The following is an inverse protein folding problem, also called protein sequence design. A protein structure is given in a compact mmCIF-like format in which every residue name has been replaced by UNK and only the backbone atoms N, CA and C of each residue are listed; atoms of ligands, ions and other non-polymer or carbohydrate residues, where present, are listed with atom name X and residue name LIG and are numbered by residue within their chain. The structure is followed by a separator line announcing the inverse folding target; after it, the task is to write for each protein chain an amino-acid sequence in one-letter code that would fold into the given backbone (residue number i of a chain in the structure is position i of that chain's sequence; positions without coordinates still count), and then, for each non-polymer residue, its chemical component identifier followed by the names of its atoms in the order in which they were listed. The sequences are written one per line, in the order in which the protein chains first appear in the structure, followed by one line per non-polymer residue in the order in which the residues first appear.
data_IF_548078274376
#
_entry.id   IF_548078274376
#
_cell.length_a   1.000
_cell.length_b   1.000
_cell.length_c   1.000
_cell.angle_alpha   90.00
_cell.angle_beta   90.00
_cell.angle_gamma   90.00
#
_symmetry.space_group_name_H-M   'P 1'
#
loop_
_entity.id
_entity.type
_entity.pdbx_description
1 polymer ?
#
# COMPACT_ATOMS: atom_id res chain seq x y z
N UNK A 1 -16.47 -9.99 -17.07
CA UNK A 1 -16.98 -10.89 -18.54
C UNK A 1 -18.08 -10.04 -19.61
N UNK A 2 -17.72 -8.98 -20.05
CA UNK A 2 -18.20 -8.53 -20.77
C UNK A 2 -19.80 -7.52 -20.58
N UNK A 3 -20.14 -7.85 -19.59
CA UNK A 3 -21.75 -7.30 -19.23
C UNK A 3 -21.47 -5.59 -18.43
N UNK A 4 -21.85 -4.69 -19.04
CA UNK A 4 -22.04 -3.71 -18.55
C UNK A 4 -22.69 -3.71 -16.80
N UNK A 5 -22.02 -2.98 -16.32
CA UNK A 5 -22.51 -2.77 -14.79
C UNK A 5 -23.86 -2.29 -14.40
N UNK A 6 -24.87 -1.39 -15.93
CA UNK A 6 -26.02 -0.98 -15.27
C UNK A 6 -26.94 -2.19 -16.08
N UNK A 7 -26.70 -3.59 -16.69
CA UNK A 7 -27.07 -4.63 -16.95
C UNK A 7 -27.20 -5.60 -15.91
N UNK A 8 -26.77 -5.55 -14.79
CA UNK A 8 -27.11 -6.39 -13.44
C UNK A 8 -28.15 -5.50 -12.38
N UNK A 9 -29.15 -6.53 -12.24
CA UNK A 9 -29.75 -6.19 -11.37
C UNK A 9 -29.29 -6.06 -9.47
N UNK A 10 -29.64 -5.77 -9.02
CA UNK A 10 -29.20 -4.91 -7.64
C UNK A 10 -29.07 -6.49 -6.72
N UNK A 11 -29.53 -7.46 -6.70
CA UNK A 11 -29.29 -8.79 -6.24
C UNK A 11 -27.86 -9.45 -6.89
N UNK A 12 -27.90 -9.33 -8.64
CA UNK A 12 -27.11 -9.66 -9.19
C UNK A 12 -25.37 -8.83 -8.87
N UNK A 13 -25.60 -7.68 -8.72
CA UNK A 13 -24.70 -7.02 -8.51
C UNK A 13 -24.17 -7.02 -7.08
N UNK A 14 -24.70 -7.34 -6.03
CA UNK A 14 -24.98 -7.53 -4.97
C UNK A 14 -23.76 -8.79 -4.22
N UNK A 15 -24.29 -10.22 -5.26
CA UNK A 15 -23.45 -11.40 -5.16
C UNK A 15 -21.88 -11.36 -5.93
N UNK A 16 -21.73 -10.27 -6.68
CA UNK A 16 -20.80 -10.01 -7.91
C UNK A 16 -19.55 -9.31 -7.45
N UNK A 17 -20.16 -8.20 -6.64
CA UNK A 17 -19.24 -7.26 -6.31
C UNK A 17 -19.59 -6.91 -4.86
N UNK A 18 -18.45 -6.78 -3.62
CA UNK A 18 -17.99 -6.37 -2.45
C UNK A 18 -17.26 -5.50 -2.15
N UNK A 19 -17.84 -4.23 -1.34
CA UNK A 19 -17.45 -2.56 -1.02
C UNK A 19 -16.74 -3.18 0.02
N UNK A 20 -15.77 -2.49 0.81
CA UNK A 20 -15.49 -1.86 1.64
C UNK A 20 -14.67 -0.33 1.85
N UNK A 21 -15.68 0.36 2.36
CA UNK A 21 -15.72 1.81 2.29
C UNK A 21 -14.70 2.25 3.85
N UNK A 22 -13.90 3.42 3.23
CA UNK A 22 -13.14 3.96 5.42
C UNK A 22 -14.46 4.49 6.23
N UNK A 23 -15.70 4.39 5.69
CA UNK A 23 -16.30 5.59 6.42
C UNK A 23 -17.15 4.22 7.96
N UNK A 24 -16.97 5.24 8.88
CA UNK A 24 -17.55 4.06 10.14
C UNK A 24 -18.87 3.67 9.83
N UNK A 25 -18.91 2.37 10.01
CA UNK A 25 -20.65 1.87 10.50
C UNK A 25 -20.99 2.33 11.32
N UNK A 26 -21.96 3.54 11.80
CA UNK A 26 -22.35 3.33 13.01
C UNK A 26 -23.36 2.12 13.10
N UNK A 27 -23.30 0.88 14.43
CA UNK A 27 -24.50 -0.62 14.31
C UNK A 27 -24.35 -0.26 16.10
N UNK A 28 -25.63 -0.14 16.27
CA UNK A 28 -25.81 -0.11 18.03
C UNK A 28 -26.45 -1.13 17.91
N UNK A 29 -25.83 -2.30 19.31
CA UNK A 29 -25.94 -3.69 20.02
C UNK A 29 -25.88 -4.40 18.85
N UNK A 30 -24.69 -4.43 18.00
CA UNK A 30 -24.51 -5.37 17.09
C UNK A 30 -22.95 -6.33 17.77
N UNK A 31 -23.01 -7.15 17.54
CA UNK A 31 -21.55 -8.25 17.44
C UNK A 31 -20.77 -8.43 16.41
N UNK A 32 -19.63 -8.36 16.70
CA UNK A 32 -18.64 -8.10 15.42
C UNK A 32 -19.24 -9.58 14.47
N UNK A 33 -19.55 -10.50 15.29
CA UNK A 33 -20.12 -12.00 14.09
C UNK A 33 -21.53 -11.27 13.14
N UNK A 34 -22.06 -10.90 13.85
CA UNK A 34 -23.76 -9.96 12.99
C UNK A 34 -23.40 -9.00 12.19
N UNK A 35 -22.10 -8.13 12.11
CA UNK A 35 -21.81 -7.39 11.18
C UNK A 35 -21.21 -8.77 10.18
N UNK A 36 -20.41 -9.25 9.96
CA UNK A 36 -19.56 -10.27 9.44
C UNK A 36 -20.89 -11.08 8.72
N UNK A 37 -22.02 -11.39 9.05
CA UNK A 37 -23.03 -12.39 9.13
C UNK A 37 -23.70 -10.96 8.18
N UNK A 38 -23.98 -10.11 7.56
CA UNK A 38 -24.54 -8.60 7.23
C UNK A 38 -24.13 -8.86 6.01
N UNK A 39 -22.95 -9.86 5.59
CA UNK A 39 -22.20 -10.08 3.84
C UNK A 39 -23.03 -11.28 3.57
N UNK A 40 -23.84 -11.78 4.01
CA UNK A 40 -25.01 -12.85 3.30
C UNK A 40 -26.22 -12.59 3.23
N UNK A 41 -26.44 -11.56 3.38
CA UNK A 41 -27.98 -10.92 2.70
C UNK A 41 -28.52 -11.18 1.60
N UNK A 42 -27.43 -10.69 0.64
CA UNK A 42 -28.16 -11.06 -0.72
C UNK A 42 -28.06 -12.50 -0.92
N UNK A 43 -28.06 -13.51 -0.06
CA UNK A 43 -27.98 -15.22 -0.34
C UNK A 43 -29.33 -15.48 0.51
N UNK A 44 -29.72 -14.66 1.28
CA UNK A 44 -31.11 -15.11 2.27
C UNK A 44 -32.47 -14.76 1.80
N UNK A 45 -33.16 -15.15 2.62
CA UNK A 45 -35.10 -15.28 1.76
C UNK A 45 -35.53 -13.81 2.48
N UNK A 46 -36.67 -13.57 2.63
CA UNK A 46 -37.08 -12.40 2.85
C UNK A 46 -36.84 -11.86 4.09
N UNK A 47 -36.94 -13.19 5.02
CA UNK A 47 -36.85 -12.93 6.47
C UNK A 47 -35.77 -12.92 6.99
N UNK A 48 -34.28 -12.87 5.86
CA UNK A 48 -33.25 -12.37 6.21
C UNK A 48 -32.73 -13.39 7.02
N UNK A 49 -32.95 -14.27 7.21
CA UNK A 49 -32.50 -15.69 7.73
C UNK A 49 -31.52 -16.40 7.17
N UNK A 50 -30.31 -16.98 7.96
CA UNK A 50 -29.09 -17.58 7.74
C UNK A 50 -29.23 -19.15 8.06
N UNK A 51 -28.82 -19.83 6.72
CA UNK A 51 -28.99 -21.34 6.74
C UNK A 51 -27.31 -21.66 7.77
N UNK A 52 -27.32 -22.80 8.04
CA UNK A 52 -26.49 -23.34 8.71
C UNK A 52 -25.06 -23.36 7.63
N UNK A 53 -25.12 -23.63 6.24
CA UNK A 53 -24.09 -23.28 4.97
C UNK A 53 -23.73 -21.81 5.26
N UNK A 54 -24.36 -20.87 5.45
CA UNK A 54 -24.71 -19.04 5.80
C UNK A 54 -23.12 -19.43 6.94
N UNK A 55 -23.64 -19.71 8.32
CA UNK A 55 -23.17 -19.79 9.28
C UNK A 55 -21.73 -20.68 9.32
N UNK A 56 -21.55 -21.55 8.36
CA UNK A 56 -19.87 -22.02 8.38
C UNK A 56 -18.94 -21.08 7.57
N UNK A 57 -19.79 -20.62 6.47
CA UNK A 57 -18.90 -19.35 5.81
C UNK A 57 -18.47 -17.84 6.44
N UNK A 58 -19.68 -17.40 7.53
CA UNK A 58 -19.25 -16.39 8.56
C UNK A 58 -18.08 -17.07 9.44
N UNK A 59 -18.06 -17.92 10.13
CA UNK A 59 -16.56 -18.48 10.69
C UNK A 59 -15.52 -18.34 10.01
N UNK A 60 -15.63 -19.11 9.14
CA UNK A 60 -14.65 -18.89 7.56
C UNK A 60 -14.12 -18.12 7.64
N UNK A 61 -14.85 -17.13 7.48
CA UNK A 61 -14.50 -15.57 7.03
C UNK A 61 -13.93 -14.87 8.54
N UNK A 62 -14.70 -15.06 9.27
CA UNK A 62 -13.85 -14.77 10.62
C UNK A 62 -12.62 -14.69 11.18
N UNK A 63 -12.30 -16.44 10.52
CA UNK A 63 -10.90 -17.23 10.44
C UNK A 63 -10.03 -16.39 10.03
N UNK A 64 -10.66 -16.76 8.67
CA UNK A 64 -9.15 -16.19 7.56
C UNK A 64 -8.66 -14.21 7.88
N UNK A 65 -9.37 -13.59 8.61
CA UNK A 65 -8.95 -12.93 9.17
C UNK A 65 -8.55 -12.41 10.54
N UNK A 66 -8.15 -13.41 11.19
CA UNK A 66 -7.78 -14.09 12.64
C UNK A 66 -9.19 -13.26 13.61
N UNK A 67 -10.32 -13.08 13.31
CA UNK A 67 -11.07 -12.56 13.99
C UNK A 67 -12.23 -13.20 14.84
N UNK A 68 -11.86 -14.31 15.32
CA UNK A 68 -12.59 -15.38 15.76
C UNK A 68 -12.99 -15.15 17.57
N UNK A 69 -11.77 -14.88 18.10
CA UNK A 69 -11.48 -13.94 19.31
C UNK A 69 -12.39 -13.24 19.80
N UNK A 70 -12.61 -11.91 18.93
CA UNK A 70 -13.62 -10.99 19.09
C UNK A 70 -14.85 -11.67 18.88
N UNK A 71 -15.41 -12.15 18.04
CA UNK A 71 -16.45 -12.51 17.39
C UNK A 71 -17.83 -12.42 17.99
N UNK A 72 -17.67 -12.61 19.15
CA UNK A 72 -19.31 -12.05 20.06
C UNK A 72 -18.90 -10.90 20.83
N UNK A 73 -17.74 -10.07 20.66
CA UNK A 73 -17.67 -8.39 21.17
C UNK A 73 -18.75 -7.74 20.51
N UNK A 74 -18.78 -6.33 20.91
CA UNK A 74 -19.85 -5.10 20.40
C UNK A 74 -18.77 -4.46 19.33
N UNK A 75 -19.00 -4.70 18.28
CA UNK A 75 -18.95 -3.94 16.87
C UNK A 75 -18.52 -2.20 17.72
N UNK A 76 -19.15 -2.15 18.04
CA UNK A 76 -18.84 -0.45 18.58
C UNK A 76 -17.81 0.31 19.73
N UNK A 77 -16.94 -1.50 20.20
CA UNK A 77 -16.74 -1.38 21.20
C UNK A 77 -14.99 -1.33 20.40
N UNK A 78 -14.74 -2.13 19.83
CA UNK A 78 -13.78 -2.50 19.16
C UNK A 78 -12.68 -1.58 18.86
N UNK A 79 -11.52 -1.66 18.54
CA UNK A 79 -10.37 -1.01 18.21
C UNK A 79 -10.70 -0.98 16.60
N UNK A 80 -9.92 0.34 16.04
CA UNK A 80 -9.45 0.73 15.03
C UNK A 80 -9.67 -0.13 13.46
N UNK A 81 -8.02 -0.80 13.88
CA UNK A 81 -7.78 -2.54 13.57
C UNK A 81 -8.24 -3.62 13.26
N UNK A 82 -9.29 -4.10 14.51
CA UNK A 82 -10.08 -4.94 14.79
C UNK A 82 -11.38 -4.48 14.00
N UNK A 83 -11.90 -3.15 13.68
CA UNK A 83 -13.07 -2.86 12.75
C UNK A 83 -12.63 -2.95 11.31
N UNK A 84 -11.39 -2.66 10.84
CA UNK A 84 -10.82 -2.84 9.66
C UNK A 84 -11.38 -4.69 9.32
N UNK A 85 -10.26 -5.42 9.91
CA UNK A 85 -10.51 -7.12 10.30
C UNK A 85 -12.26 -7.60 9.55
N UNK A 86 -12.93 -6.97 10.42
CA UNK A 86 -13.93 -7.48 10.76
C UNK A 86 -14.78 -7.18 9.48
N UNK A 87 -14.49 -6.05 8.91
CA UNK A 87 -15.19 -5.23 7.78
C UNK A 87 -14.97 -5.93 6.83
N UNK A 88 -13.23 -6.17 6.53
CA UNK A 88 -13.01 -7.13 5.42
C UNK A 88 -13.46 -8.44 5.63
N UNK A 89 -14.25 -9.27 6.78
CA UNK A 89 -14.20 -10.66 6.89
C UNK A 89 -15.72 -10.70 6.45
N UNK A 90 -16.52 -9.65 6.90
CA UNK A 90 -18.06 -9.15 6.24
C UNK A 90 -17.77 -8.84 4.15
N UNK A 91 -16.85 -8.23 3.75
CA UNK A 91 -16.40 -8.39 2.29
C UNK A 91 -16.43 -9.83 1.69
N UNK A 92 -15.35 -10.67 2.50
CA UNK A 92 -15.12 -12.00 2.42
C UNK A 92 -16.33 -12.76 2.67
N UNK A 93 -17.20 -12.68 3.57
CA UNK A 93 -18.10 -13.94 3.53
C UNK A 93 -19.49 -13.53 2.60
N UNK A 94 -19.49 -12.36 1.78
CA UNK A 94 -20.44 -12.38 0.17
C UNK A 94 -19.53 -13.22 -0.58
N UNK A 95 -18.61 -13.70 -0.36
CA UNK A 95 -18.11 -14.46 -1.63
C UNK A 95 -18.33 -14.08 -2.87
N UNK A 96 -17.29 -12.63 -3.02
CA UNK A 96 -17.71 -11.74 -4.36
C UNK A 96 -16.60 -12.26 -5.35
N UNK A 97 -17.14 -11.94 -6.93
CA UNK A 97 -16.36 -11.80 -7.99
C UNK A 97 -14.89 -11.22 -7.87
N UNK A 98 -15.61 -9.66 -7.57
CA UNK A 98 -14.59 -8.42 -7.78
C UNK A 98 -14.52 -7.92 -6.10
N UNK A 99 -13.60 -7.70 -5.32
CA UNK A 99 -13.56 -6.65 -4.33
C UNK A 99 -13.35 -5.46 -4.40
N UNK A 100 -13.68 -4.60 -3.84
CA UNK A 100 -13.15 -3.05 -3.86
C UNK A 100 -12.99 -2.45 -2.11
N UNK A 101 -12.07 -2.09 -2.44
CA UNK A 101 -11.44 -1.64 -0.93
C UNK A 101 -10.82 0.08 -0.78
N UNK A 102 -11.73 0.64 -0.36
CA UNK A 102 -10.89 2.16 -0.36
C UNK A 102 -9.79 2.19 1.00
N UNK A 103 -8.99 2.81 0.78
CA UNK A 103 -7.82 3.10 2.17
C UNK A 103 -7.82 1.83 3.06
N UNK A 104 -7.73 0.39 2.61
CA UNK A 104 -7.84 -0.59 3.69
C UNK A 104 -6.64 -0.95 4.87
N UNK A 105 -5.32 -0.09 4.61
CA UNK A 105 -4.62 0.05 5.11
C UNK A 105 -4.35 1.43 5.91
N UNK A 106 -5.30 2.13 6.25
CA UNK A 106 -5.51 3.44 6.64
C UNK A 106 -6.07 2.65 8.71
N UNK A 107 -5.24 3.68 9.26
CA UNK A 107 -5.13 3.37 10.63
C UNK A 107 -4.47 1.90 11.16
N UNK A 108 -4.06 1.31 10.08
CA UNK A 108 -3.05 -0.24 10.82
C UNK A 108 -1.93 0.01 11.04
N UNK A 109 -0.79 -0.46 12.01
CA UNK A 109 0.12 -1.01 11.88
C UNK A 109 0.50 -1.55 10.85
N UNK A 110 1.81 -1.54 11.07
CA UNK A 110 2.95 -2.76 10.25
C UNK A 110 2.52 -4.16 9.51
N UNK A 111 2.59 -4.47 10.94
CA UNK A 111 2.11 -6.23 10.73
C UNK A 111 0.28 -6.25 10.50
N UNK A 112 -0.57 -5.64 11.03
CA UNK A 112 -1.66 -5.40 10.48
C UNK A 112 -2.03 -5.27 8.80
N UNK A 113 -0.89 -4.05 8.26
CA UNK A 113 -1.24 -4.36 6.81
C UNK A 113 -0.89 -5.44 6.09
N UNK A 114 0.62 -5.64 6.61
CA UNK A 114 0.99 -7.09 5.73
C UNK A 114 -0.13 -8.20 6.30
N UNK A 115 -0.57 -8.62 7.43
CA UNK A 115 -1.52 -9.86 7.16
C UNK A 115 -2.61 -9.21 5.74
N UNK A 116 -3.34 -7.98 6.10
CA UNK A 116 -4.67 -7.62 5.45
C UNK A 116 -4.23 -7.98 3.60
N UNK A 117 -2.90 -7.65 3.25
CA UNK A 117 -2.48 -7.55 2.06
C UNK A 117 -1.88 -8.90 1.60
N UNK A 118 -1.40 -10.08 2.51
CA UNK A 118 -1.41 -10.99 2.48
C UNK A 118 -3.17 -11.95 1.86
N UNK A 119 -3.82 -11.49 2.63
CA UNK A 119 -5.33 -12.04 2.75
C UNK A 119 -5.52 -12.00 1.70
N UNK A 120 -5.48 -10.51 0.88
CA UNK A 120 -6.01 -10.04 -0.48
C UNK A 120 -5.52 -10.83 -1.78
N UNK A 121 -3.68 -10.79 -1.62
CA UNK A 121 -3.00 -11.70 -1.99
C UNK A 121 -3.56 -13.16 -3.02
N UNK A 122 -4.14 -13.76 -1.56
CA UNK A 122 -4.64 -15.17 -1.36
C UNK A 122 -5.77 -14.91 -2.43
N UNK A 123 -6.52 -14.33 -1.75
CA UNK A 123 -7.84 -14.06 -2.71
C UNK A 123 -7.79 -13.71 -4.04
N UNK A 124 -6.89 -12.89 -4.48
CA UNK A 124 -6.73 -13.12 -6.17
C UNK A 124 -6.31 -14.40 -6.73
N UNK A 125 -4.96 -14.79 -5.91
CA UNK A 125 -4.52 -15.83 -6.53
C UNK A 125 -5.18 -16.93 -6.00
N UNK A 126 -5.94 -17.39 -5.39
CA UNK A 126 -6.24 -18.88 -5.08
C UNK A 126 -7.74 -18.89 -5.32
N UNK A 127 -8.26 -17.89 -4.81
CA UNK A 127 -10.05 -17.75 -4.84
C UNK A 127 -10.22 -17.32 -6.25
N UNK A 128 -9.47 -16.29 -6.79
CA UNK A 128 -9.66 -15.80 -8.25
C UNK A 128 -10.70 -14.77 -8.36
N UNK A 129 -10.71 -13.75 -7.24
CA UNK A 129 -11.40 -12.33 -6.90
C UNK A 129 -10.38 -11.46 -7.27
N UNK A 130 -11.06 -10.76 -8.58
CA UNK A 130 -10.64 -9.11 -8.77
C UNK A 130 -10.33 -8.39 -7.44
N UNK A 131 -9.31 -8.07 -7.17
CA UNK A 131 -8.94 -6.89 -6.36
C UNK A 131 -8.97 -5.38 -6.41
N UNK A 132 -9.38 -5.04 -6.32
CA UNK A 132 -9.40 -3.65 -6.31
C UNK A 132 -9.37 -2.16 -5.36
N UNK A 133 -7.84 -2.27 -5.31
CA UNK A 133 -7.88 -1.22 -3.61
C UNK A 133 -7.13 0.28 -3.94
N UNK A 134 -7.45 0.86 -2.90
CA UNK A 134 -6.96 2.44 -3.43
C UNK A 134 -5.80 1.98 -2.21
N UNK A 135 -4.49 2.83 -2.06
CA UNK A 135 -3.66 2.75 -1.48
C UNK A 135 -2.81 3.95 -1.71
N UNK A 136 -2.42 4.41 -0.40
CA UNK A 136 -1.39 5.50 -0.19
C UNK A 136 -0.53 5.26 -0.60
N UNK A 137 0.45 4.17 0.26
CA UNK A 137 1.93 3.52 0.09
C UNK A 137 2.28 3.10 -1.03
N UNK A 138 3.31 3.60 -1.87
CA UNK A 138 3.28 2.86 -2.80
C UNK A 138 4.37 2.32 -2.80
N UNK A 139 5.17 1.51 -2.27
CA UNK A 139 6.10 0.58 -1.80
C UNK A 139 4.85 -0.11 -1.80
N UNK A 140 3.90 -0.15 -0.79
CA UNK A 140 2.90 -1.60 -0.88
C UNK A 140 2.57 -1.83 -2.12
N UNK A 141 2.30 -1.09 -2.65
CA UNK A 141 0.86 -0.67 -3.86
C UNK A 141 2.45 -1.80 -5.11
N UNK A 142 3.14 -1.55 -5.09
CA UNK A 142 4.50 -2.15 -5.76
C UNK A 142 4.74 -3.13 -6.18
N UNK A 143 4.46 -3.49 -4.14
CA UNK A 143 5.22 -5.28 -4.01
C UNK A 143 3.33 -5.93 -4.89
N UNK A 144 2.44 -5.34 -4.32
CA UNK A 144 1.49 -6.36 -4.50
C UNK A 144 0.19 -6.44 -6.05
N UNK A 145 0.66 -5.26 -6.70
CA UNK A 145 -0.23 -4.92 -7.31
C UNK A 145 -0.30 -5.71 -8.61
N UNK A 146 -0.78 -6.30 -9.39
CA UNK A 146 -0.20 -6.70 -11.31
C UNK A 146 -0.10 -5.24 -12.27
N UNK A 147 -1.04 -4.55 -11.62
CA UNK A 147 -1.48 -3.26 -12.54
C UNK A 147 -1.82 -2.36 -11.17
N UNK A 148 -1.48 -1.14 -11.45
CA UNK A 148 -1.47 0.30 -11.15
C UNK A 148 -2.26 1.65 -12.31
N UNK A 149 -2.68 2.33 -11.25
CA UNK A 149 -3.67 3.06 -11.64
C UNK A 149 -3.52 4.41 -10.50
N UNK A 150 -2.70 5.27 -11.37
CA UNK A 150 -2.17 6.78 -10.82
C UNK A 150 -3.30 8.05 -11.45
N UNK A 151 -3.73 8.64 -10.25
CA UNK A 151 -4.24 9.91 -10.37
C UNK A 151 -3.48 10.64 -10.29
N UNK A 152 -3.08 11.66 -10.96
CA UNK A 152 -2.26 13.09 -10.50
C UNK A 152 -3.13 13.98 -9.84
N UNK A 153 -2.39 15.38 -9.33
CA UNK A 153 -3.18 16.14 -8.76
C UNK A 153 -4.14 16.88 -9.93
N UNK A 154 -3.44 16.90 -11.00
CA UNK A 154 -3.95 17.91 -12.69
C UNK A 154 -4.88 16.83 -12.66
N UNK A 155 -5.69 15.86 -12.44
CA UNK A 155 -6.41 14.81 -13.22
C UNK A 155 -6.17 13.85 -14.42
N UNK A 156 -4.64 13.63 -14.40
CA UNK A 156 -4.21 12.92 -15.53
C UNK A 156 -3.97 11.77 -15.29
N UNK A 157 -4.39 10.63 -15.72
CA UNK A 157 -4.42 9.02 -15.12
C UNK A 157 -3.46 8.59 -16.05
N UNK A 158 -2.34 7.70 -15.00
CA UNK A 158 -1.72 6.85 -15.75
C UNK A 158 -2.14 5.57 -15.28
N UNK A 159 -1.91 4.14 -16.58
CA UNK A 159 -2.28 2.65 -15.88
C UNK A 159 -1.18 1.91 -16.84
N UNK A 160 -0.39 0.71 -15.75
CA UNK A 160 0.26 -0.31 -16.23
C UNK A 160 0.85 -0.70 -15.02
N UNK A 161 2.03 -1.52 -15.57
CA UNK A 161 2.59 -2.40 -14.42
C UNK A 161 3.15 -1.44 -13.35
N UNK A 162 3.80 -2.00 -11.68
CA UNK A 162 3.84 -1.06 -11.13
C UNK A 162 5.33 -0.30 -11.63
N UNK A 163 6.32 -1.41 -12.09
CA UNK A 163 8.05 -1.53 -12.59
C UNK A 163 7.79 -0.09 -13.51
N UNK A 164 6.80 0.44 -14.42
CA UNK A 164 6.41 1.46 -15.82
C UNK A 164 6.10 2.14 -15.04
N UNK A 165 5.27 2.41 -13.96
CA UNK A 165 4.25 3.71 -13.34
C UNK A 165 5.74 4.38 -12.27
N UNK A 166 6.33 3.42 -11.59
CA UNK A 166 6.44 3.82 -10.22
C UNK A 166 8.58 4.15 -10.42
N UNK A 167 8.86 5.11 -11.03
CA UNK A 167 10.20 5.92 -11.64
C UNK A 167 10.04 6.98 -10.50
N UNK A 168 10.92 7.40 -10.52
CA UNK A 168 10.91 8.93 -9.50
C UNK A 168 10.80 9.95 -10.04
N UNK A 169 10.66 10.07 -11.49
CA UNK A 169 10.83 11.15 -12.37
C UNK A 169 8.89 11.00 -12.01
N UNK A 170 8.15 10.02 -12.58
CA UNK A 170 6.74 10.52 -12.28
C UNK A 170 6.02 10.64 -10.73
N UNK A 171 6.70 9.64 -10.31
CA UNK A 171 6.42 10.03 -8.51
C UNK A 171 6.03 11.47 -7.94
N UNK A 172 7.48 11.80 -8.70
CA UNK A 172 8.22 13.19 -8.12
C UNK A 172 6.66 14.54 -8.73
N UNK A 173 6.75 14.02 -9.96
CA UNK A 173 5.55 14.71 -10.79
C UNK A 173 4.29 14.53 -10.21
N UNK A 174 3.68 13.39 -9.74
CA UNK A 174 2.27 12.66 -9.69
C UNK A 174 2.13 13.48 -8.17
N UNK A 175 3.03 13.75 -7.22
CA UNK A 175 2.68 14.18 -6.09
C UNK A 175 2.79 15.59 -6.12
N UNK A 176 3.51 16.26 -7.38
CA UNK A 176 4.32 17.58 -6.93
C UNK A 176 5.34 18.20 -6.20
N UNK A 177 6.22 16.91 -6.00
CA UNK A 177 7.38 17.58 -4.99
C UNK A 177 7.65 18.37 -5.58
N UNK A 178 7.88 19.51 -4.84
CA UNK A 178 9.04 20.66 -5.04
C UNK A 178 9.81 20.51 -4.27
N UNK A 179 9.97 19.96 -2.76
CA UNK A 179 11.10 20.13 -1.73
C UNK A 179 11.42 18.07 -1.38
N UNK A 180 12.07 17.96 -1.61
CA UNK A 180 12.97 16.56 -1.51
C UNK A 180 12.80 16.01 -3.17
N UNK A 181 13.19 14.37 -2.47
CA UNK A 181 13.16 13.45 -3.64
C UNK A 181 12.09 12.15 -3.24
N UNK A 182 11.24 11.58 -4.23
CA UNK A 182 11.23 10.11 -3.97
C UNK A 182 12.19 8.97 -3.86
N UNK A 183 12.57 8.08 -3.66
CA UNK A 183 13.53 7.26 -4.33
C UNK A 183 12.72 5.92 -4.33
N UNK A 184 12.20 5.63 -5.75
CA UNK A 184 11.34 4.15 -6.00
C UNK A 184 12.04 2.41 -5.28
N UNK A 185 13.75 3.01 -6.11
CA UNK A 185 14.22 1.52 -5.30
C UNK A 185 14.32 1.12 -4.32
N UNK A 186 14.48 1.97 -3.17
CA UNK A 186 14.04 2.31 -1.77
C UNK A 186 12.69 2.47 -1.09
N UNK A 187 12.02 2.86 -2.08
CA UNK A 187 10.64 3.38 -1.59
C UNK A 187 11.02 4.61 -0.25
N UNK A 188 11.67 5.53 -0.18
CA UNK A 188 12.25 6.00 0.69
C UNK A 188 12.19 7.81 -0.35
N UNK A 189 11.46 8.61 0.90
CA UNK A 189 11.62 10.01 0.82
C UNK A 189 12.89 10.76 1.62
N UNK A 190 13.82 11.50 0.82
CA UNK A 190 14.87 12.23 0.89
C UNK A 190 14.14 13.54 1.15
N UNK A 191 14.27 14.24 2.27
CA UNK A 191 14.32 15.44 3.07
C UNK A 191 14.99 16.39 1.96
N UNK A 192 14.57 17.89 1.59
CA UNK A 192 15.65 18.95 0.67
C UNK A 192 17.28 18.76 1.13
N UNK A 193 17.92 18.41 0.16
CA UNK A 193 19.90 19.02 0.94
C UNK A 193 20.02 20.33 1.50
N UNK A 194 21.22 20.20 2.41
CA UNK A 194 21.68 21.49 3.16
C UNK A 194 22.50 22.17 1.96
N UNK A 195 22.06 23.35 2.41
CA UNK A 195 22.95 24.83 1.17
C UNK A 195 23.67 25.33 1.91
N UNK A 196 24.56 25.88 0.90
CA UNK A 196 26.32 26.26 1.58
C UNK A 196 27.33 25.72 0.82
N UNK A 197 28.14 26.22 1.14
CA UNK A 197 29.53 25.41 0.50
C UNK A 197 30.06 24.00 1.14
N UNK A 198 30.08 22.96 0.82
CA UNK A 198 30.46 21.59 1.34
C UNK A 198 32.03 21.89 2.09
N UNK A 199 31.42 21.39 3.43
CA UNK A 199 32.68 21.54 4.73
C UNK A 199 33.18 20.05 4.86
N UNK A 200 32.36 18.85 4.33
CA UNK A 200 32.81 17.58 4.94
C UNK A 200 32.68 17.08 2.88
N UNK A 201 33.95 15.56 2.78
CA UNK A 201 33.72 14.87 2.00
C UNK A 201 33.19 13.34 2.88
N UNK A 202 32.61 12.85 2.14
CA UNK A 202 31.65 11.70 3.03
C UNK A 202 32.40 10.01 1.39
N UNK A 203 33.34 9.74 1.96
CA UNK A 203 33.89 8.37 0.97
C UNK A 203 33.00 7.48 1.90
N UNK A 204 31.87 6.84 1.49
CA UNK A 204 31.03 5.73 0.85
C UNK A 204 30.99 4.83 0.03
N UNK A 205 29.70 3.83 0.35
CA UNK A 205 29.84 2.98 -0.67
C UNK A 205 28.90 1.72 -0.11
N UNK A 206 28.15 0.79 -0.92
CA UNK A 206 27.71 -0.62 0.13
C UNK A 206 26.94 -0.32 1.09
N UNK A 207 26.19 0.56 1.31
CA UNK A 207 25.37 1.33 1.85
C UNK A 207 26.04 2.19 3.64
N UNK A 208 27.25 2.25 3.36
CA UNK A 208 27.86 2.54 4.57
C UNK A 208 27.48 4.06 4.64
N UNK A 209 27.56 4.87 3.55
CA UNK A 209 27.62 6.30 3.96
C UNK A 209 25.83 6.83 3.84
N UNK A 210 24.71 5.95 3.75
CA UNK A 210 22.85 6.79 4.03
C UNK A 210 22.87 6.80 5.04
N UNK A 211 23.44 6.42 6.53
CA UNK A 211 23.17 6.93 7.49
C UNK A 211 24.26 8.23 7.93
N UNK A 212 25.23 8.57 7.16
CA UNK A 212 25.97 9.60 7.17
C UNK A 212 25.43 10.84 6.52
N UNK A 213 24.96 10.68 5.37
CA UNK A 213 24.45 11.81 4.85
C UNK A 213 23.15 12.10 5.30
N UNK A 214 22.14 11.29 5.64
CA UNK A 214 21.17 11.83 7.23
C UNK A 214 21.11 12.57 7.91
N UNK A 215 22.74 12.15 8.46
CA UNK A 215 22.68 12.95 9.77
C UNK A 215 23.27 14.24 9.45
N UNK A 216 24.52 14.20 8.49
CA UNK A 216 24.89 15.69 8.05
C UNK A 216 23.91 16.29 7.61
N UNK A 217 22.55 16.27 6.78
CA UNK A 217 21.33 16.79 6.14
C UNK A 217 20.87 17.26 7.53
N UNK A 218 20.47 16.54 8.62
CA UNK A 218 19.73 17.12 9.73
C UNK A 218 20.78 17.67 10.54
N UNK A 219 22.01 18.11 10.30
CA UNK A 219 22.57 18.82 11.00
C UNK A 219 23.01 20.00 10.32
N UNK A 220 22.27 19.89 9.24
CA UNK A 220 22.51 21.09 8.07
C UNK A 220 23.70 21.80 7.40
N UNK A 221 24.39 20.44 7.90
CA UNK A 221 25.86 20.51 7.03
C UNK A 221 25.98 20.29 5.46
N UNK A 222 26.37 20.75 5.16
CA UNK A 222 26.32 20.60 3.19
C UNK A 222 27.84 19.74 3.27
N UNK A 223 27.64 18.38 2.02
CA UNK A 223 28.90 17.72 1.82
C UNK A 223 28.73 17.11 0.47
N UNK A 224 29.98 16.79 0.42
CA UNK A 224 30.10 16.14 -1.12
C UNK A 224 30.15 14.40 -0.92
N UNK A 225 29.88 13.72 -1.45
CA UNK A 225 29.99 12.50 -1.52
C UNK A 225 30.75 11.77 -1.96
N UNK A 226 31.58 10.72 -2.73
CA UNK A 226 32.28 9.96 -3.52
C UNK A 226 33.10 8.81 -2.74
N UNK A 227 33.93 8.16 -3.45
CA UNK A 227 33.87 8.19 -5.03
C UNK A 227 32.75 7.06 -5.41
N UNK A 228 31.54 6.96 -5.56
CA UNK A 228 30.62 6.00 -6.02
C UNK A 228 30.37 5.69 -7.30
N UNK A 229 30.32 4.01 -6.95
CA UNK A 229 29.61 3.71 -8.75
C UNK A 229 28.20 3.80 -8.95
N UNK A 230 27.87 4.22 -9.84
CA UNK A 230 26.57 4.76 -10.53
C UNK A 230 25.27 4.37 -10.09
N UNK A 231 25.56 2.56 -9.62
CA UNK A 231 24.82 1.02 -9.08
C UNK A 231 25.51 0.98 -7.56
N UNK A 232 26.17 1.89 -7.21
CA UNK A 232 26.04 1.68 -5.64
C UNK A 232 24.50 2.08 -5.01
N UNK A 233 24.14 1.28 -3.98
CA UNK A 233 23.08 1.51 -3.10
C UNK A 233 23.50 2.57 -2.49
N UNK A 234 24.24 3.29 -2.56
CA UNK A 234 24.35 4.54 -2.04
C UNK A 234 24.13 5.89 -2.40
N UNK A 235 24.37 5.76 -3.97
CA UNK A 235 24.21 6.62 -5.25
C UNK A 235 22.83 7.47 -5.06
N UNK A 236 21.95 6.88 -4.66
CA UNK A 236 20.82 7.48 -5.00
C UNK A 236 20.55 8.02 -3.70
N UNK A 237 20.80 8.04 -2.80
CA UNK A 237 20.54 8.80 -1.31
C UNK A 237 22.24 10.01 -1.46
N UNK A 238 23.06 9.86 -2.02
CA UNK A 238 23.94 10.61 -2.13
C UNK A 238 23.95 11.90 -2.91
N UNK A 239 23.13 11.29 -4.17
CA UNK A 239 22.77 12.47 -5.40
C UNK A 239 21.49 13.35 -4.67
N UNK A 240 20.80 12.96 -3.47
CA UNK A 240 19.76 13.19 -3.30
C UNK A 240 19.85 14.76 -2.39
N UNK A 241 20.94 13.99 -1.28
CA UNK A 241 21.06 15.43 0.26
C UNK A 241 22.90 15.42 -0.06
N UNK A 242 23.55 15.15 -1.32
CA UNK A 242 24.69 16.12 -0.97
C UNK A 242 24.65 17.19 -2.17
N UNK A 243 25.71 18.32 -2.01
CA UNK A 243 25.87 18.96 -2.81
C UNK A 243 26.57 18.97 -4.14
N UNK A 244 27.13 17.75 -4.27
CA UNK A 244 28.19 17.27 -5.38
C UNK A 244 28.49 15.75 -5.03
N UNK A 245 28.36 14.85 -6.03
CA UNK A 245 28.68 13.26 -6.02
C UNK A 245 29.78 13.35 -6.38
N UNK A 246 31.01 12.46 -6.44
CA UNK A 246 31.96 12.16 -7.66
C UNK A 246 31.25 10.55 -7.88
N UNK A 247 31.36 10.28 -8.98
CA UNK A 247 30.43 9.08 -9.23
C UNK A 247 31.61 8.47 -10.85
N UNK A 248 31.70 7.36 -10.98
CA UNK A 248 32.42 6.20 -11.63
C UNK A 248 31.12 5.41 -12.04
N UNK A 249 31.35 5.13 -13.96
CA UNK A 249 30.46 4.14 -14.75
C UNK A 249 30.68 2.98 -13.55
N UNK A 250 29.61 2.30 -13.80
CA UNK A 250 29.64 0.54 -13.81
C UNK A 250 30.54 -0.15 -14.53
N UNK A 251 31.36 -1.09 -13.45
CA UNK A 251 32.65 -1.49 -14.23
C UNK A 251 33.82 -1.17 -14.48
N UNK A 252 34.09 0.54 -14.53
CA UNK A 252 35.16 0.93 -15.20
C UNK A 252 36.10 1.21 -14.17
N UNK A 253 37.24 1.23 -13.90
CA UNK A 253 38.56 1.66 -13.60
C UNK A 253 38.40 2.87 -12.92
N UNK A 254 38.48 3.34 -11.98
CA UNK A 254 38.48 4.49 -11.00
C UNK A 254 39.50 5.34 -12.05
N UNK A 255 38.82 6.14 -12.54
CA UNK A 255 39.67 7.55 -13.35
C UNK A 255 40.56 8.15 -12.96
N UNK A 256 41.53 8.74 -13.38
CA UNK A 256 42.91 9.30 -12.40
C UNK A 256 42.36 10.70 -12.36
N UNK A 257 42.03 11.05 -13.35
CA UNK A 257 41.31 12.57 -13.33
C UNK A 257 39.91 12.69 -11.99
N UNK A 258 39.44 11.47 -11.06
CA UNK A 258 38.52 11.53 -9.77
C UNK A 258 39.37 11.46 -9.17
N UNK A 259 40.65 11.70 -8.63
CA UNK A 259 41.49 12.02 -7.55
C UNK A 259 41.75 14.03 -7.17
#
# INVERSE_FOLDING_TARGET
KGRKISDFTSKEYAKTMSVVLTEKIKTEMMTCRDVVAMGRYPYTNYFGRLTKEDEVIVNESLKKVSALDIAENDFSQISDGQRQRIMLARAICQKPEVIVLDEPTSFLDIRHKIELLDILQEMAVKDNVAVIVSLHEIELAAKIADYVMCVGADGKIEFGRPEKIFTDDRISSLYGLTHGTYNCMYGSTELKKPEGTPKVFVAGGAGTGVFIYRELQRLGIAFRAGILYENDCDFPVAKALASEVITEKMFEPIGKDTF
#
